data_IF_856244356867
#
_entry.id   IF_856244356867
#
_cell.length_a   1.000
_cell.length_b   1.000
_cell.length_c   1.000
_cell.angle_alpha   90.00
_cell.angle_beta   90.00
_cell.angle_gamma   90.00
#
_symmetry.space_group_name_H-M   'P 1'
#
loop_
_entity.id
_entity.type
_entity.pdbx_description
1 polymer ?
#
# COMPACT_ATOMS: atom_id res chain seq x y z
N UNK A 1 58.55 59.04 -85.16
CA UNK A 1 57.25 57.78 -84.95
C UNK A 1 58.77 56.87 -84.61
N UNK A 2 57.92 56.18 -83.80
CA UNK A 2 57.73 54.86 -83.23
C UNK A 2 57.08 54.98 -81.95
N UNK A 3 56.34 53.70 -81.85
CA UNK A 3 55.77 53.53 -81.14
C UNK A 3 55.82 52.18 -80.35
N UNK A 4 56.23 52.57 -78.80
CA UNK A 4 56.28 51.90 -77.83
C UNK A 4 55.67 50.97 -77.26
N UNK A 5 55.76 49.43 -77.39
CA UNK A 5 54.89 48.67 -77.01
C UNK A 5 54.56 48.45 -75.11
N UNK A 6 53.62 48.74 -74.54
CA UNK A 6 54.24 48.15 -73.01
C UNK A 6 54.15 46.97 -72.92
N UNK A 7 54.56 47.14 -71.78
CA UNK A 7 54.96 45.95 -70.68
C UNK A 7 53.78 44.96 -70.34
N UNK A 8 53.92 43.40 -70.14
CA UNK A 8 52.79 42.62 -69.68
C UNK A 8 52.92 42.45 -67.95
N UNK A 9 51.94 42.91 -67.46
CA UNK A 9 52.32 42.81 -65.60
C UNK A 9 51.13 41.48 -65.49
N UNK A 10 52.04 40.61 -64.75
CA UNK A 10 52.01 39.27 -64.58
C UNK A 10 50.50 39.23 -63.35
N UNK A 11 49.70 38.21 -63.59
CA UNK A 11 48.64 38.04 -62.60
C UNK A 11 48.82 37.12 -62.01
N UNK A 12 48.73 37.61 -60.46
CA UNK A 12 48.49 36.79 -59.66
C UNK A 12 47.47 35.52 -59.31
N UNK A 13 47.84 34.39 -58.43
CA UNK A 13 47.11 33.69 -58.54
C UNK A 13 45.39 33.74 -58.19
N UNK A 14 44.12 33.21 -58.67
CA UNK A 14 42.94 33.63 -58.15
C UNK A 14 42.90 32.63 -56.79
N UNK A 15 42.38 34.00 -55.92
CA UNK A 15 41.91 32.65 -54.45
C UNK A 15 39.89 32.23 -54.93
N UNK A 16 40.13 30.85 -54.76
CA UNK A 16 39.12 29.73 -54.42
C UNK A 16 37.62 30.67 -53.55
N UNK A 17 36.74 30.46 -54.07
CA UNK A 17 35.36 30.89 -53.34
C UNK A 17 35.59 30.60 -52.36
N UNK A 18 35.38 31.24 -50.84
CA UNK A 18 34.97 29.99 -49.43
C UNK A 18 33.65 29.54 -49.54
N UNK A 19 33.42 28.08 -49.59
CA UNK A 19 32.68 27.44 -49.16
C UNK A 19 31.69 27.61 -48.24
N UNK A 20 30.70 28.28 -47.93
CA UNK A 20 29.64 28.27 -46.62
C UNK A 20 29.13 27.41 -46.51
N UNK A 21 29.78 26.87 -45.62
CA UNK A 21 29.13 25.37 -44.60
C UNK A 21 27.59 25.95 -44.13
N UNK A 22 26.72 24.79 -44.31
CA UNK A 22 25.44 24.98 -44.10
C UNK A 22 25.22 24.77 -43.21
N UNK A 23 24.29 25.55 -41.90
CA UNK A 23 24.33 25.50 -40.28
C UNK A 23 23.79 23.34 -40.24
N UNK A 24 24.66 23.14 -39.69
CA UNK A 24 24.63 22.20 -39.02
C UNK A 24 22.83 22.07 -38.29
N UNK A 25 22.06 21.22 -38.82
CA UNK A 25 20.51 20.41 -38.36
C UNK A 25 21.12 20.21 -37.34
N UNK A 26 20.93 20.51 -35.85
CA UNK A 26 21.06 20.00 -34.42
C UNK A 26 19.81 18.91 -34.81
N UNK A 27 20.83 17.64 -34.64
CA UNK A 27 19.86 16.59 -34.61
C UNK A 27 18.82 16.41 -33.21
N UNK A 28 17.79 15.78 -33.34
CA UNK A 28 17.49 16.28 -32.49
C UNK A 28 17.65 15.14 -31.27
N UNK A 29 18.45 15.16 -29.95
CA UNK A 29 18.83 14.33 -29.12
C UNK A 29 18.06 13.41 -28.80
N UNK A 30 18.04 12.23 -29.55
CA UNK A 30 17.25 10.97 -29.26
C UNK A 30 17.06 10.91 -27.43
N UNK A 31 15.92 11.22 -26.81
CA UNK A 31 15.74 11.12 -25.73
C UNK A 31 16.35 9.40 -24.93
N UNK A 32 17.23 9.36 -24.84
CA UNK A 32 17.56 8.27 -23.61
C UNK A 32 16.46 7.86 -23.47
N UNK A 33 15.90 6.94 -23.25
CA UNK A 33 14.78 6.13 -22.01
C UNK A 33 15.34 6.08 -20.57
N UNK A 34 14.81 6.76 -19.73
CA UNK A 34 15.72 6.32 -18.62
C UNK A 34 16.45 4.99 -18.36
N UNK A 35 17.18 4.53 -18.27
CA UNK A 35 17.39 3.10 -17.56
C UNK A 35 16.73 2.48 -16.25
N UNK A 36 16.80 0.96 -16.32
CA UNK A 36 15.89 0.50 -15.39
C UNK A 36 16.70 0.83 -13.97
N UNK A 37 17.66 1.14 -14.00
CA UNK A 37 18.64 1.78 -12.45
C UNK A 37 18.74 3.08 -12.31
N UNK A 38 17.78 4.22 -12.90
CA UNK A 38 17.29 5.50 -12.68
C UNK A 38 15.76 5.08 -12.10
N UNK A 39 15.21 4.38 -12.33
CA UNK A 39 13.59 3.98 -11.40
C UNK A 39 13.81 3.73 -10.12
N UNK A 40 12.95 4.68 -9.11
CA UNK A 40 13.28 4.60 -8.11
C UNK A 40 12.29 3.12 -7.91
N UNK A 41 12.55 2.03 -6.92
CA UNK A 41 12.09 1.36 -6.54
C UNK A 41 11.28 1.34 -5.23
N UNK A 42 10.14 1.50 -5.61
CA UNK A 42 9.22 2.09 -4.07
C UNK A 42 8.79 0.35 -3.64
N UNK A 43 8.64 0.67 -2.59
CA UNK A 43 8.06 -0.97 -1.64
C UNK A 43 6.63 -1.06 -2.11
N UNK A 44 6.60 -2.24 -2.50
CA UNK A 44 4.91 -2.86 -3.11
C UNK A 44 4.30 -2.68 -1.85
N UNK A 45 3.27 -1.48 -2.24
CA UNK A 45 2.08 -1.23 -0.62
C UNK A 45 1.00 -1.74 -1.38
N UNK A 46 0.88 -2.06 -2.17
CA UNK A 46 -0.73 -2.74 -2.81
C UNK A 46 -0.72 -4.39 -2.07
N UNK A 47 0.46 -5.46 -1.84
CA UNK A 47 0.24 -6.68 -1.49
C UNK A 47 -0.82 -7.32 -0.42
N UNK A 48 -1.61 -6.26 -0.23
CA UNK A 48 -2.72 -6.51 0.73
C UNK A 48 -3.05 -7.39 1.38
N UNK A 49 -1.62 -7.90 1.80
CA UNK A 49 -1.18 -8.86 3.41
C UNK A 49 -0.40 -8.44 4.62
N UNK A 50 0.21 -7.11 4.59
CA UNK A 50 0.61 -6.09 5.62
C UNK A 50 -0.52 -5.65 6.80
N UNK A 51 -1.38 -4.80 5.85
CA UNK A 51 -2.45 -4.20 6.80
C UNK A 51 -3.02 -5.51 7.98
N UNK A 52 -3.55 -6.37 7.22
CA UNK A 52 -4.31 -7.63 7.70
C UNK A 52 -3.30 -8.36 9.03
N UNK A 53 -1.98 -8.57 8.82
CA UNK A 53 -1.21 -8.96 9.62
C UNK A 53 -0.75 -8.15 10.49
N UNK A 54 -1.05 -6.89 10.54
CA UNK A 54 -0.09 -5.92 11.68
C UNK A 54 -1.42 -5.84 12.32
N UNK A 55 -2.45 -5.76 11.70
CA UNK A 55 -4.08 -5.46 12.61
C UNK A 55 -4.15 -6.84 13.39
N UNK A 56 -4.15 -7.92 13.10
CA UNK A 56 -4.27 -9.62 13.20
C UNK A 56 -3.05 -9.73 14.57
N UNK A 57 -2.23 -9.50 14.75
CA UNK A 57 -1.27 -9.54 15.44
C UNK A 57 -1.51 -8.56 16.80
N UNK A 58 -1.59 -7.06 17.07
CA UNK A 58 -1.74 -6.17 17.58
C UNK A 58 -3.40 -6.80 18.36
N UNK A 59 -4.70 -6.64 17.47
CA UNK A 59 -5.72 -7.73 17.99
C UNK A 59 -5.80 -8.62 18.29
N UNK A 60 -4.80 -9.52 18.11
CA UNK A 60 -4.91 -10.77 19.08
C UNK A 60 -4.03 -10.93 20.38
N UNK A 61 -3.56 -10.09 20.48
CA UNK A 61 -2.49 -9.76 21.59
C UNK A 61 -3.28 -8.87 22.77
N UNK A 62 -3.85 -8.06 22.07
CA UNK A 62 -5.00 -7.39 23.23
C UNK A 62 -6.14 -7.84 23.54
N UNK A 63 -6.64 -8.63 22.82
CA UNK A 63 -7.93 -9.62 22.54
C UNK A 63 -7.82 -10.48 23.69
N UNK A 64 -6.84 -11.07 23.85
CA UNK A 64 -6.45 -12.47 24.42
C UNK A 64 -5.71 -11.96 26.06
N UNK A 65 -5.19 -11.02 25.72
CA UNK A 65 -4.26 -10.55 27.33
C UNK A 65 -5.92 -9.92 28.28
N UNK A 66 -6.54 -8.75 27.34
CA UNK A 66 -8.13 -8.76 28.31
C UNK A 66 -8.95 -9.70 29.08
N UNK A 67 -8.80 -10.71 28.05
CA UNK A 67 -9.70 -12.08 28.30
C UNK A 67 -8.85 -12.70 29.66
N UNK A 68 -7.73 -12.93 29.34
CA UNK A 68 -6.86 -13.25 30.65
C UNK A 68 -6.83 -12.74 32.06
N UNK A 69 -7.27 -11.09 31.54
CA UNK A 69 -7.10 -10.09 32.78
C UNK A 69 -8.62 -10.17 33.33
N UNK A 70 -9.60 -9.96 32.26
CA UNK A 70 -11.09 -10.37 33.24
C UNK A 70 -11.26 -11.62 33.86
N UNK A 71 -10.81 -13.09 33.28
CA UNK A 71 -11.02 -13.89 33.62
C UNK A 71 -9.78 -14.21 35.30
N UNK A 72 -8.74 -14.10 35.15
CA UNK A 72 -8.02 -13.95 36.18
C UNK A 72 -8.35 -13.08 37.40
N UNK A 73 -9.00 -11.60 36.97
CA UNK A 73 -9.64 -10.69 37.72
C UNK A 73 -10.92 -11.06 38.69
N UNK A 74 -11.51 -12.21 38.05
CA UNK A 74 -12.78 -12.54 38.56
C UNK A 74 -12.15 -13.82 39.80
N UNK A 75 -10.56 -14.07 39.84
CA UNK A 75 -9.96 -14.85 40.77
C UNK A 75 -10.35 -17.28 40.04
N UNK A 76 -10.39 -16.85 38.86
CA UNK A 76 -10.72 -18.09 38.21
C UNK A 76 -9.60 -18.91 37.99
N UNK A 77 -9.44 -20.30 38.69
CA UNK A 77 -8.18 -21.38 38.20
C UNK A 77 -7.88 -21.02 36.96
N UNK A 78 -6.32 -21.61 36.94
CA UNK A 78 -5.56 -21.66 35.54
C UNK A 78 -6.05 -22.66 34.67
N UNK A 79 -6.94 -23.47 34.93
CA UNK A 79 -7.65 -24.36 34.07
C UNK A 79 -8.26 -23.51 32.79
N UNK A 80 -9.42 -22.85 33.61
CA UNK A 80 -10.40 -21.85 33.14
C UNK A 80 -9.56 -20.61 32.32
N UNK A 81 -8.79 -19.93 32.98
CA UNK A 81 -7.61 -19.16 32.34
C UNK A 81 -7.21 -20.05 30.79
N UNK A 82 -6.72 -20.72 30.60
CA UNK A 82 -6.38 -21.81 29.34
C UNK A 82 -7.31 -22.16 28.70
N UNK A 83 -8.41 -22.55 28.78
CA UNK A 83 -9.50 -22.97 28.17
C UNK A 83 -10.23 -21.67 27.61
N UNK A 84 -10.57 -20.28 28.09
CA UNK A 84 -11.27 -19.52 27.55
C UNK A 84 -9.89 -18.53 26.92
N UNK A 85 -8.62 -18.49 26.92
CA UNK A 85 -7.64 -17.78 26.21
C UNK A 85 -7.32 -19.20 25.09
N UNK A 86 -7.57 -19.72 24.98
CA UNK A 86 -7.23 -20.79 23.35
C UNK A 86 -8.44 -20.88 23.26
N UNK A 87 -10.02 -20.90 23.60
CA UNK A 87 -11.45 -20.84 22.82
C UNK A 87 -10.86 -18.98 22.35
N UNK A 88 -10.41 -18.25 23.43
CA UNK A 88 -10.36 -16.67 22.87
C UNK A 88 -9.48 -16.89 21.36
N UNK A 89 -8.41 -17.39 21.23
CA UNK A 89 -7.53 -17.19 20.55
C UNK A 89 -8.60 -17.97 18.94
N UNK A 90 -8.51 -19.04 19.18
CA UNK A 90 -9.96 -19.62 17.78
C UNK A 90 -10.66 -18.94 17.45
N UNK A 91 -11.19 -18.45 17.99
CA UNK A 91 -12.88 -17.45 17.54
C UNK A 91 -11.96 -16.62 16.86
N UNK A 92 -11.33 -15.86 17.51
CA UNK A 92 -11.03 -14.29 17.26
C UNK A 92 -10.05 -14.56 15.98
N UNK A 93 -9.12 -15.71 16.22
CA UNK A 93 -8.65 -16.15 14.54
C UNK A 93 -9.76 -16.03 13.57
N UNK A 94 -9.98 -16.72 13.43
CA UNK A 94 -11.15 -17.60 12.76
C UNK A 94 -12.38 -16.67 12.36
N UNK A 95 -13.04 -15.26 13.14
CA UNK A 95 -13.54 -14.04 13.29
C UNK A 95 -12.76 -13.50 11.99
N UNK A 96 -11.75 -13.06 12.78
CA UNK A 96 -11.04 -11.82 11.83
C UNK A 96 -10.53 -12.91 10.53
N UNK A 97 -10.36 -13.67 10.42
CA UNK A 97 -9.84 -14.28 9.12
C UNK A 97 -11.23 -14.10 7.94
N UNK A 98 -12.57 -14.76 8.86
CA UNK A 98 -13.41 -14.41 7.97
C UNK A 98 -13.80 -13.30 7.54
N UNK A 99 -14.02 -12.27 8.44
CA UNK A 99 -14.04 -10.79 8.35
C UNK A 99 -13.05 -10.49 7.50
N UNK A 100 -11.90 -10.58 7.26
CA UNK A 100 -10.60 -10.03 6.15
C UNK A 100 -11.31 -10.60 4.89
N UNK A 101 -11.68 -11.73 4.66
CA UNK A 101 -12.17 -12.30 3.45
C UNK A 101 -13.04 -12.08 2.79
N UNK A 102 -14.05 -11.75 3.70
CA UNK A 102 -15.65 -10.95 3.41
C UNK A 102 -15.20 -9.55 2.52
N UNK A 103 -14.56 -8.75 3.52
CA UNK A 103 -14.14 -7.25 2.97
C UNK A 103 -13.69 -7.34 2.09
N UNK A 104 -12.11 -7.89 1.40
CA UNK A 104 -11.67 -7.75 0.23
C UNK A 104 -12.13 -8.54 -0.53
N UNK A 105 -12.82 -9.37 -0.52
CA UNK A 105 -14.28 -10.05 -1.70
C UNK A 105 -14.77 -9.58 -2.35
N UNK A 106 -15.16 -8.74 -1.34
CA UNK A 106 -16.16 -7.73 -1.66
C UNK A 106 -16.42 -6.32 -2.16
N UNK A 107 -15.15 -5.90 -2.01
CA UNK A 107 -14.30 -4.62 -2.48
C UNK A 107 -13.83 -5.07 -3.84
N UNK A 108 -13.32 -6.36 -4.10
CA UNK A 108 -13.00 -6.98 -5.35
C UNK A 108 -14.32 -7.29 -6.20
N UNK A 109 -15.69 -7.61 -5.75
CA UNK A 109 -16.63 -8.21 -6.52
C UNK A 109 -17.20 -6.26 -6.91
N UNK A 110 -16.84 -4.79 -5.95
CA UNK A 110 -17.54 -3.86 -6.18
C UNK A 110 -16.37 -3.37 -7.50
N UNK A 111 -14.93 -3.22 -7.36
CA UNK A 111 -14.70 -3.11 -8.34
C UNK A 111 -15.15 -3.93 -9.51
N UNK A 112 -14.76 -5.17 -9.65
CA UNK A 112 -15.20 -5.95 -10.91
C UNK A 112 -16.71 -5.57 -11.53
N UNK A 113 -17.23 -4.75 -10.81
CA UNK A 113 -18.86 -4.28 -11.21
C UNK A 113 -18.76 -3.16 -11.95
N UNK A 114 -17.86 -2.19 -11.32
CA UNK A 114 -17.40 -1.08 -11.94
C UNK A 114 -16.88 -1.08 -13.04
N UNK A 115 -15.56 -1.82 -13.01
CA UNK A 115 -14.63 -1.95 -14.73
C UNK A 115 -15.66 -2.71 -15.54
N UNK A 116 -16.71 -3.63 -15.39
CA UNK A 116 -17.76 -3.92 -16.18
C UNK A 116 -18.63 -2.64 -16.61
N UNK A 117 -19.21 -1.70 -16.38
CA UNK A 117 -19.75 -0.70 -16.59
C UNK A 117 -18.86 0.13 -17.02
N UNK A 118 -17.61 0.32 -16.62
CA UNK A 118 -16.83 1.34 -17.66
C UNK A 118 -16.33 0.67 -19.14
N UNK A 119 -15.96 -0.73 -18.71
CA UNK A 119 -16.05 -1.09 -20.10
C UNK A 119 -17.28 -1.16 -20.97
N UNK A 120 -18.71 -1.26 -20.72
CA UNK A 120 -20.03 -0.82 -21.43
C UNK A 120 -19.88 0.26 -22.11
N UNK A 121 -19.15 1.51 -21.01
CA UNK A 121 -19.41 2.79 -21.57
C UNK A 121 -18.39 3.21 -22.68
N UNK A 122 -17.25 2.73 -22.66
CA UNK A 122 -16.12 2.68 -23.83
C UNK A 122 -16.54 1.98 -24.68
N UNK A 123 -17.46 0.80 -24.94
CA UNK A 123 -17.99 0.43 -26.50
C UNK A 123 -19.18 1.04 -26.81
N UNK A 124 -19.52 1.67 -25.84
CA UNK A 124 -21.20 2.55 -26.45
C UNK A 124 -21.21 3.92 -26.90
N UNK A 125 -20.22 4.33 -25.95
CA UNK A 125 -20.23 6.24 -26.23
C UNK A 125 -18.65 6.53 -26.00
N UNK A 126 -17.54 5.94 -27.14
CA UNK A 126 -16.04 6.05 -27.12
C UNK A 126 -15.83 6.96 -27.04
N UNK A 127 -16.46 8.04 -27.83
CA UNK A 127 -16.23 9.65 -27.67
C UNK A 127 -16.54 10.57 -26.89
N UNK A 128 -17.25 9.98 -25.81
CA UNK A 128 -17.85 10.83 -24.18
C UNK A 128 -16.52 10.63 -23.75
N UNK A 129 -16.20 9.03 -23.42
CA UNK A 129 -15.17 8.72 -22.74
C UNK A 129 -13.83 9.23 -22.87
N UNK A 130 -13.58 9.04 -24.02
CA UNK A 130 -12.57 10.44 -24.59
C UNK A 130 -12.48 11.27 -24.26
N UNK A 131 -13.09 12.10 -24.13
CA UNK A 131 -13.79 13.94 -23.74
C UNK A 131 -13.80 13.31 -22.24
N UNK A 132 -14.51 12.75 -21.63
CA UNK A 132 -14.27 12.46 -19.79
C UNK A 132 -12.48 12.56 -19.50
N UNK A 133 -12.00 11.79 -20.12
CA UNK A 133 -10.51 11.11 -20.06
C UNK A 133 -9.57 12.71 -20.16
N UNK A 134 -10.11 13.36 -21.17
CA UNK A 134 -9.53 14.48 -21.91
C UNK A 134 -9.68 16.10 -20.52
N UNK A 135 -10.81 15.93 -20.26
CA UNK A 135 -11.19 16.59 -18.94
C UNK A 135 -10.41 15.98 -17.45
N UNK A 136 -10.17 14.93 -17.51
CA UNK A 136 -9.58 14.56 -16.09
C UNK A 136 -8.04 15.52 -16.41
N UNK A 137 -7.29 15.20 -17.74
CA UNK A 137 -6.03 15.66 -17.39
C UNK A 137 -5.86 17.24 -17.37
N UNK A 138 -7.02 17.81 -18.18
CA UNK A 138 -7.05 19.13 -18.14
C UNK A 138 -7.29 19.90 -16.31
N UNK A 139 -8.20 18.98 -15.41
CA UNK A 139 -8.61 19.02 -14.32
C UNK A 139 -6.96 19.05 -13.75
N UNK A 140 -5.97 18.14 -13.98
CA UNK A 140 -4.84 17.95 -13.37
C UNK A 140 -4.02 19.04 -14.41
N UNK A 141 -3.91 20.42 -14.93
CA UNK A 141 -3.17 21.68 -14.99
C UNK A 141 -2.33 20.90 -16.25
N UNK A 142 -2.87 19.60 -17.40
CA UNK A 142 -2.41 19.67 -18.38
C UNK A 142 -3.16 20.94 -19.52
N UNK A 143 -1.81 21.08 -20.17
CA UNK A 143 -2.70 21.94 -21.48
C UNK A 143 -3.89 21.26 -21.92
N UNK A 144 -5.21 22.41 -22.96
CA UNK A 144 -6.05 21.75 -23.14
C UNK A 144 -5.78 21.08 -24.47
N UNK A 145 -5.13 21.35 -25.77
CA UNK A 145 -5.22 20.29 -26.50
C UNK A 145 -4.24 19.40 -26.45
N UNK A 146 -3.08 19.55 -25.74
CA UNK A 146 -2.19 18.31 -25.06
C UNK A 146 -3.31 17.25 -24.49
N UNK A 147 -4.05 17.52 -23.62
CA UNK A 147 -5.12 16.63 -23.04
C UNK A 147 -5.77 15.69 -23.84
N UNK A 148 -6.36 16.60 -25.02
CA UNK A 148 -7.29 15.94 -26.03
C UNK A 148 -6.35 14.53 -26.91
N UNK A 149 -5.41 15.43 -27.08
CA UNK A 149 -4.13 14.21 -28.22
C UNK A 149 -4.04 13.37 -26.51
N UNK A 150 -3.72 13.06 -26.02
CA UNK A 150 -3.39 12.55 -24.90
C UNK A 150 -4.50 11.55 -24.91
N UNK A 151 -5.60 12.09 -25.02
CA UNK A 151 -6.94 10.95 -24.73
C UNK A 151 -7.41 10.17 -26.03
N UNK A 152 -6.81 10.68 -26.91
CA UNK A 152 -7.27 10.49 -28.37
C UNK A 152 -6.37 9.19 -28.42
N UNK A 153 -5.01 9.19 -28.48
CA UNK A 153 -3.91 8.24 -28.31
C UNK A 153 -4.23 7.12 -27.46
N UNK A 154 -4.45 7.56 -25.85
CA UNK A 154 -4.99 6.30 -25.46
C UNK A 154 -5.87 5.50 -25.63
N UNK A 155 -6.86 5.92 -26.14
CA UNK A 155 -8.33 5.55 -26.50
C UNK A 155 -8.20 4.66 -27.72
N UNK A 156 -6.98 4.52 -28.23
CA UNK A 156 -6.62 3.46 -29.66
C UNK A 156 -6.77 2.17 -29.10
N UNK A 157 -6.61 1.82 -28.08
CA UNK A 157 -6.40 0.37 -27.99
C UNK A 157 -7.34 0.17 -26.52
N UNK A 158 -8.64 -0.38 -26.99
CA UNK A 158 -9.92 -1.19 -25.95
C UNK A 158 -9.03 -0.91 -24.68
N UNK A 159 -8.41 -2.24 -24.45
CA UNK A 159 -7.64 -2.83 -22.94
C UNK A 159 -7.17 -1.70 -21.97
N UNK A 160 -6.14 -1.02 -22.98
CA UNK A 160 -5.51 -0.03 -22.03
C UNK A 160 -6.28 1.01 -21.98
N UNK A 161 -7.45 1.59 -22.80
CA UNK A 161 -8.17 2.42 -23.00
C UNK A 161 -9.52 2.27 -21.52
N UNK A 162 -9.43 0.94 -21.27
CA UNK A 162 -10.16 0.82 -20.04
C UNK A 162 -9.16 0.54 -18.68
N UNK A 163 -8.02 0.25 -18.35
CA UNK A 163 -7.00 0.05 -17.77
C UNK A 163 -7.20 1.60 -17.78
N UNK A 164 -6.71 2.54 -18.55
CA UNK A 164 -6.39 3.89 -18.26
C UNK A 164 -7.67 4.50 -17.41
N UNK A 165 -8.57 4.23 -17.82
CA UNK A 165 -9.94 4.79 -17.36
C UNK A 165 -10.24 4.35 -15.31
N UNK A 166 -10.07 2.87 -15.49
CA UNK A 166 -10.19 2.41 -13.78
C UNK A 166 -9.57 2.92 -13.47
N UNK A 167 -8.26 3.36 -13.37
CA UNK A 167 -7.33 3.95 -12.69
C UNK A 167 -7.05 5.08 -12.15
N UNK A 168 -7.55 6.46 -13.28
CA UNK A 168 -7.99 7.56 -13.19
C UNK A 168 -8.86 7.96 -12.52
N UNK A 169 -10.20 7.43 -12.61
CA UNK A 169 -11.36 7.04 -12.15
C UNK A 169 -11.64 6.95 -10.65
N UNK A 170 -11.65 5.45 -10.71
CA UNK A 170 -11.57 4.78 -9.55
C UNK A 170 -10.28 4.89 -8.31
N UNK A 171 -8.66 4.83 -8.87
CA UNK A 171 -7.77 4.64 -8.88
C UNK A 171 -6.89 3.62 -7.96
N UNK A 172 -7.79 2.62 -8.91
CA UNK A 172 -6.99 1.11 -8.48
C UNK A 172 -6.46 0.88 -10.02
N UNK A 173 -5.79 -0.23 -9.55
CA UNK A 173 -5.48 -1.02 -11.16
C UNK A 173 -5.97 -2.18 -10.81
N UNK A 174 -7.23 -2.72 -11.59
CA UNK A 174 -8.10 -3.85 -11.48
C UNK A 174 -6.99 -5.25 -12.32
N UNK A 175 -6.06 -5.18 -12.21
CA UNK A 175 -5.33 -6.03 -12.46
C UNK A 175 -4.09 -6.66 -11.04
N UNK A 176 -4.70 -5.79 -10.62
CA UNK A 176 -3.58 -6.36 -9.05
C UNK A 176 -4.41 -6.42 -8.15
N UNK A 177 -5.63 -6.50 -7.99
CA UNK A 177 -6.60 -6.53 -6.99
C UNK A 177 -5.93 -7.69 -5.32
N UNK A 178 -5.91 -7.06 -4.57
CA UNK A 178 -5.14 -7.76 -3.25
C UNK A 178 -6.10 -8.90 -2.85
N UNK A 179 -5.60 -10.47 -2.97
CA UNK A 179 -6.37 -11.83 -2.14
C UNK A 179 -6.94 -12.25 -1.25
N UNK A 180 -8.15 -12.04 -1.45
CA UNK A 180 -8.75 -12.45 -0.10
C UNK A 180 -8.36 -13.82 0.64
N UNK A 181 -7.86 -14.42 -0.14
CA UNK A 181 -6.96 -15.54 0.79
C UNK A 181 -5.85 -15.48 1.00
N UNK A 182 -5.36 -14.55 0.93
CA UNK A 182 -4.05 -14.00 1.64
C UNK A 182 -3.96 -12.84 2.27
N UNK A 183 -5.29 -11.97 2.38
CA UNK A 183 -5.63 -11.45 3.76
C UNK A 183 -6.34 -12.18 4.74
N UNK A 184 -6.63 -12.90 4.47
CA UNK A 184 -7.27 -13.63 5.55
C UNK A 184 -6.30 -14.87 5.55
N UNK A 185 -5.72 -15.45 5.62
CA UNK A 185 -4.52 -16.39 6.10
C UNK A 185 -3.26 -15.30 6.88
N UNK A 186 -3.03 -14.10 6.17
CA UNK A 186 -2.17 -13.26 7.47
C UNK A 186 -3.09 -13.41 8.36
N UNK A 187 -4.14 -12.31 8.50
CA UNK A 187 -5.00 -12.10 9.85
C UNK A 187 -5.46 -13.35 10.19
N UNK A 188 -5.62 -14.49 10.23
CA UNK A 188 -5.46 -15.77 11.17
C UNK A 188 -4.58 -15.79 11.64
N UNK A 189 -3.36 -15.91 11.02
CA UNK A 189 -2.15 -16.53 11.34
C UNK A 189 -1.33 -15.08 12.35
N UNK A 190 -1.60 -14.04 12.39
CA UNK A 190 -0.77 -13.38 13.06
C UNK A 190 -1.64 -13.03 14.42
N UNK A 191 -2.86 -13.03 14.05
CA UNK A 191 -4.03 -13.08 15.67
C UNK A 191 -3.59 -14.53 16.38
N UNK A 192 -3.59 -15.44 15.68
CA UNK A 192 -3.15 -16.55 16.54
C UNK A 192 -1.52 -16.37 17.04
N UNK A 193 -0.55 -16.04 16.61
CA UNK A 193 0.24 -15.58 17.43
C UNK A 193 0.31 -14.40 18.59
N UNK A 194 -0.38 -13.46 18.04
CA UNK A 194 -0.78 -12.50 19.08
C UNK A 194 -1.03 -13.05 20.30
N UNK A 195 -2.48 -13.59 20.09
CA UNK A 195 -3.16 -14.06 21.09
C UNK A 195 -2.53 -15.26 21.97
N UNK A 196 -2.01 -16.32 21.32
CA UNK A 196 -0.70 -16.99 22.01
C UNK A 196 0.46 -15.93 23.16
N UNK A 197 0.77 -15.22 22.98
CA UNK A 197 1.85 -14.68 23.71
C UNK A 197 1.43 -14.24 25.46
N UNK A 198 0.52 -13.64 25.57
CA UNK A 198 -0.39 -13.71 27.00
C UNK A 198 -0.93 -14.64 27.58
N UNK A 199 -0.75 -15.86 26.30
CA UNK A 199 -1.01 -17.27 27.33
C UNK A 199 0.07 -17.96 27.58
N UNK A 200 1.33 -17.80 27.09
CA UNK A 200 2.53 -18.96 27.10
C UNK A 200 2.80 -18.87 28.79
N UNK A 201 2.60 -18.05 29.76
CA UNK A 201 2.83 -18.41 31.28
C UNK A 201 2.22 -19.68 32.04
N UNK A 202 0.88 -19.34 31.36
CA UNK A 202 -0.19 -20.61 31.88
C UNK A 202 0.14 -22.14 30.92
N UNK A 203 0.30 -21.83 29.97
CA UNK A 203 1.02 -23.18 29.03
C UNK A 203 2.13 -23.74 29.80
N UNK A 204 2.91 -23.16 29.84
CA UNK A 204 4.41 -23.20 30.47
C UNK A 204 3.87 -23.88 32.36
N UNK A 205 2.98 -23.55 32.84
CA UNK A 205 2.70 -24.25 34.12
C UNK A 205 2.59 -22.97 35.78
N UNK A 206 3.16 -22.02 34.72
CA UNK A 206 2.81 -20.79 35.75
C UNK A 206 1.11 -20.25 36.04
N UNK A 207 0.93 -19.34 37.01
CA UNK A 207 -0.56 -19.39 37.50
C UNK A 207 -0.37 -18.00 37.85
N UNK A 208 0.19 -17.19 37.49
CA UNK A 208 0.85 -15.50 37.50
C UNK A 208 0.03 -15.13 36.53
N UNK A 209 -1.33 -13.77 36.22
CA UNK A 209 -1.26 -13.20 35.86
C UNK A 209 -0.75 -12.34 35.78
N UNK A 210 -0.09 -11.44 36.45
CA UNK A 210 1.22 -10.34 36.61
C UNK A 210 2.07 -10.88 34.98
N UNK A 211 2.82 -12.30 35.13
CA UNK A 211 3.56 -12.94 33.63
C UNK A 211 3.13 -12.27 32.67
N UNK A 212 1.79 -13.07 32.46
CA UNK A 212 1.31 -12.73 31.68
C UNK A 212 0.60 -11.13 31.09
N UNK A 213 0.31 -10.34 31.60
CA UNK A 213 0.22 -8.36 31.48
C UNK A 213 1.58 -8.41 30.88
N UNK A 214 2.89 -8.67 31.79
CA UNK A 214 4.03 -8.22 31.70
C UNK A 214 4.58 -8.77 30.26
N UNK A 215 4.37 -10.10 30.04
CA UNK A 215 4.93 -10.57 28.46
C UNK A 215 4.18 -9.36 27.72
N UNK A 216 2.82 -9.25 27.73
CA UNK A 216 2.27 -9.14 26.60
C UNK A 216 2.13 -7.37 26.59
N UNK A 217 2.59 -7.23 27.94
CA UNK A 217 2.85 -5.42 27.54
C UNK A 217 4.45 -5.12 26.67
N UNK A 218 5.61 -5.87 27.14
CA UNK A 218 6.44 -5.92 26.22
C UNK A 218 6.27 -5.96 24.57
N UNK A 219 5.70 -7.15 24.51
CA UNK A 219 4.96 -7.58 22.93
C UNK A 219 4.11 -6.40 22.45
N UNK A 220 3.39 -5.97 23.03
CA UNK A 220 2.63 -4.44 22.72
C UNK A 220 3.57 -3.59 22.28
N UNK A 221 4.25 -3.44 23.09
CA UNK A 221 5.20 -2.14 23.08
C UNK A 221 6.72 -2.56 21.75
N UNK A 222 6.90 -3.72 21.53
CA UNK A 222 7.70 -4.04 20.58
C UNK A 222 7.02 -4.12 19.46
N UNK A 223 5.82 -4.40 19.16
CA UNK A 223 5.56 -4.95 18.22
C UNK A 223 4.55 -3.35 17.39
N UNK A 224 4.23 -2.49 18.71
CA UNK A 224 3.57 -1.27 18.14
C UNK A 224 4.71 -0.36 17.75
N UNK A 225 6.14 -0.20 18.18
CA UNK A 225 7.24 -0.08 17.99
C UNK A 225 7.82 -0.43 16.76
N UNK A 226 7.84 -1.66 15.91
CA UNK A 226 8.15 -2.16 15.24
C UNK A 226 7.02 -1.48 14.03
N UNK A 227 5.91 -1.58 13.89
CA UNK A 227 4.91 -1.00 13.16
C UNK A 227 4.94 0.01 12.34
N UNK A 228 5.44 0.84 13.75
CA UNK A 228 5.75 3.02 13.29
C UNK A 228 7.07 2.51 12.36
N UNK A 229 8.32 1.96 12.81
CA UNK A 229 9.53 1.46 11.78
C UNK A 229 9.02 1.43 10.23
N UNK A 230 8.09 0.31 10.32
CA UNK A 230 7.68 0.64 9.01
C UNK A 230 6.89 1.35 8.13
N UNK A 231 6.15 2.22 9.07
CA UNK A 231 5.29 3.79 8.62
C UNK A 231 6.00 4.44 8.27
N UNK A 232 7.71 4.62 8.77
CA UNK A 232 8.63 5.71 8.44
C UNK A 232 8.53 6.72 10.01
N UNK A 233 7.87 5.70 10.98
CA UNK A 233 7.41 6.87 12.23
C UNK A 233 8.30 6.48 13.48
N UNK A 234 8.43 7.54 14.55
CA UNK A 234 9.33 7.23 15.72
C UNK A 234 8.94 6.09 16.31
N UNK A 235 10.03 5.00 16.63
CA UNK A 235 9.63 3.54 17.02
C UNK A 235 8.02 3.94 18.67
N UNK A 236 9.18 5.03 19.30
CA UNK A 236 8.64 4.89 20.65
C UNK A 236 7.22 5.26 20.53
N UNK A 237 6.72 6.54 19.64
CA UNK A 237 5.60 6.67 19.66
C UNK A 237 4.28 5.17 19.39
N UNK A 238 4.43 4.46 18.20
CA UNK A 238 3.86 3.51 17.71
C UNK A 238 3.79 2.38 19.46
N UNK A 239 4.99 2.21 19.95
CA UNK A 239 5.58 1.59 21.03
C UNK A 239 4.54 2.13 22.19
N UNK A 240 4.26 3.18 22.65
CA UNK A 240 3.66 3.80 23.53
C UNK A 240 2.26 3.58 22.99
N UNK A 241 1.92 3.91 21.71
CA UNK A 241 0.42 3.86 21.51
C UNK A 241 -0.84 2.56 22.27
N UNK A 242 0.25 1.38 21.04
CA UNK A 242 -0.03 0.22 21.60
C UNK A 242 -0.07 -0.17 22.88
N UNK A 243 1.17 0.26 23.73
CA UNK A 243 1.19 -0.56 25.10
C UNK A 243 -0.17 0.41 25.61
N UNK A 244 -0.05 1.71 25.76
CA UNK A 244 -1.72 2.18 26.00
C UNK A 244 -2.82 1.76 25.49
N UNK A 245 -3.39 0.87 24.93
CA UNK A 245 -4.25 0.51 24.08
C UNK A 245 -4.64 -0.67 24.95
N UNK A 246 -3.57 -1.58 24.88
CA UNK A 246 -3.41 -2.73 25.53
C UNK A 246 -3.66 -2.79 27.31
N UNK A 247 -2.80 -1.71 27.85
CA UNK A 247 -2.88 -1.50 28.91
C UNK A 247 -4.63 -0.94 29.84
N UNK A 248 -5.06 -0.20 28.68
CA UNK A 248 -6.63 0.13 28.68
C UNK A 248 -7.71 -0.91 28.73
N UNK A 249 -7.47 -1.58 27.54
CA UNK A 249 -8.45 -3.22 27.49
C UNK A 249 -7.95 -4.03 28.53
N UNK A 250 -6.62 -4.38 28.83
CA UNK A 250 -6.91 -5.18 30.25
C UNK A 250 -7.03 -4.77 31.48
N UNK A 251 -7.33 -3.17 31.86
CA UNK A 251 -7.46 -2.79 33.03
C UNK A 251 -9.34 -2.67 33.17
N UNK A 252 -9.92 -2.46 32.16
CA UNK A 252 -11.16 -2.87 32.09
C UNK A 252 -11.91 -3.65 32.11
N UNK A 253 -11.30 -4.80 31.54
CA UNK A 253 -11.53 -6.47 31.84
C UNK A 253 -11.06 -7.05 32.86
N UNK A 254 -10.37 -6.87 33.55
CA UNK A 254 -9.87 -6.98 35.28
C UNK A 254 -10.76 -6.20 36.07
N UNK A 255 -11.44 -4.99 35.94
CA UNK A 255 -12.08 -4.60 36.45
C UNK A 255 -13.39 -5.08 36.12
N UNK A 256 -13.65 -5.52 35.40
CA UNK A 256 -15.10 -6.05 34.87
C UNK A 256 -14.76 -7.56 35.85
N UNK A 257 -13.83 -8.14 35.72
CA UNK A 257 -14.13 -9.45 36.12
C UNK A 257 -14.28 -9.55 37.82
N UNK A 258 -13.39 -8.72 38.60
CA UNK A 258 -13.39 -8.37 39.75
C UNK A 258 -15.21 -7.98 40.11
N UNK A 259 -15.43 -7.20 39.58
CA UNK A 259 -17.04 -6.87 40.16
C UNK A 259 -17.73 -8.27 39.92
N UNK A 260 -17.71 -9.09 38.65
CA UNK A 260 -18.49 -9.99 38.26
C UNK A 260 -18.24 -11.83 39.72
N UNK A 261 -16.72 -11.56 39.51
CA UNK A 261 -16.88 -12.20 40.33
C UNK A 261 -16.44 -12.30 42.05
N UNK A 262 -16.73 -10.85 42.39
CA UNK A 262 -16.93 -10.90 43.83
C UNK A 262 -18.45 -11.05 44.20
N UNK A 263 -19.58 -11.30 43.55
CA UNK A 263 -20.73 -11.35 43.03
C UNK A 263 -21.39 -12.66 43.14
N UNK A 264 -20.09 -13.43 42.36
CA UNK A 264 -20.71 -15.02 42.07
C UNK A 264 -19.81 -16.21 43.01
#
# INVERSE_FOLDING_TARGET
>A
MAASKPRAQAQAPGQAPAQVQAPVQAQPEAATSPSQADMHQHRDVSGGWLRPAVFGAMDGLVTNVSLIAGVGGGGLERKTIVLTGLAGLAAGAFSMAAGEFVSVSSQNELVAAEVEKERFELEHNPHGEQVELAALYKMRGVDPDLADEVARQLSRHPEEALRIHVREELGVDHQDLPSPVTAAGASLATFAIGALIPLLPYLLGFSSLAAAVILAAVAAFIGGGLVAKITARPFWRGALRQLALAAVAAALTYGIGRLAGGRL
#
